data_IF_985106566488
#
_entry.id   IF_985106566488
#
_cell.length_a   1.000
_cell.length_b   1.000
_cell.length_c   1.000
_cell.angle_alpha   90.00
_cell.angle_beta   90.00
_cell.angle_gamma   90.00
#
_symmetry.space_group_name_H-M   'P 1'
#
loop_
_entity.id
_entity.type
_entity.pdbx_description
1 polymer ?
#
# COMPACT_ATOMS: atom_id res chain seq x y z
N UNK A 1 -13.25 -29.59 -29.70
CA UNK A 1 -13.99 -27.98 -29.44
C UNK A 1 -14.35 -27.74 -28.07
N UNK A 2 -14.96 -29.10 -27.74
CA UNK A 2 -15.52 -28.87 -26.38
C UNK A 2 -14.13 -28.76 -24.94
N UNK A 3 -12.98 -29.60 -25.02
CA UNK A 3 -11.85 -29.10 -24.55
C UNK A 3 -11.44 -27.70 -24.48
N UNK A 4 -11.42 -27.23 -25.62
CA UNK A 4 -10.34 -25.83 -25.48
C UNK A 4 -11.72 -24.99 -24.95
N UNK A 5 -13.26 -25.01 -25.13
CA UNK A 5 -14.04 -24.43 -24.19
C UNK A 5 -14.19 -24.57 -22.97
N UNK A 6 -13.92 -25.57 -22.13
CA UNK A 6 -13.78 -25.69 -20.55
C UNK A 6 -12.01 -24.84 -20.25
N UNK A 7 -10.73 -25.34 -21.29
CA UNK A 7 -10.23 -24.86 -21.12
C UNK A 7 -9.98 -22.51 -20.49
N UNK A 8 -10.83 -22.41 -21.58
CA UNK A 8 -11.16 -21.15 -21.87
C UNK A 8 -11.46 -20.71 -20.70
N UNK A 9 -12.72 -21.37 -19.98
CA UNK A 9 -13.44 -20.92 -19.07
C UNK A 9 -12.49 -21.13 -17.65
N UNK A 10 -12.04 -21.80 -17.08
CA UNK A 10 -11.20 -22.36 -16.52
C UNK A 10 -9.94 -20.65 -16.52
N UNK A 11 -9.27 -20.45 -17.40
CA UNK A 11 -8.30 -19.28 -17.70
C UNK A 11 -9.14 -18.14 -17.40
N UNK A 12 -9.89 -18.05 -17.81
CA UNK A 12 -11.16 -16.51 -17.52
C UNK A 12 -11.61 -16.56 -15.91
N UNK A 13 -11.56 -17.73 -15.68
CA UNK A 13 -12.50 -17.38 -13.83
C UNK A 13 -10.97 -17.09 -13.21
N UNK A 14 -9.71 -17.48 -13.60
CA UNK A 14 -8.45 -17.31 -12.69
C UNK A 14 -8.57 -15.63 -13.04
N UNK A 15 -8.15 -15.77 -13.99
CA UNK A 15 -7.74 -14.27 -14.65
C UNK A 15 -8.78 -12.91 -13.92
N UNK A 16 -10.41 -13.44 -13.71
CA UNK A 16 -11.36 -12.65 -13.08
C UNK A 16 -10.95 -12.63 -11.58
N UNK A 17 -10.88 -13.44 -10.77
CA UNK A 17 -10.43 -13.54 -9.17
C UNK A 17 -8.96 -12.73 -8.93
N UNK A 18 -7.82 -13.12 -9.77
CA UNK A 18 -6.55 -11.68 -9.40
C UNK A 18 -6.97 -10.44 -9.83
N UNK A 19 -7.88 -9.95 -11.23
CA UNK A 19 -8.26 -8.68 -11.36
C UNK A 19 -9.15 -8.34 -9.67
N UNK A 20 -9.92 -8.85 -9.27
CA UNK A 20 -10.58 -8.50 -8.60
C UNK A 20 -10.00 -8.51 -7.26
N UNK A 21 -9.21 -9.18 -7.18
CA UNK A 21 -8.29 -9.23 -5.70
C UNK A 21 -7.23 -8.03 -5.91
N UNK A 22 -7.05 -7.71 -7.30
CA UNK A 22 -5.97 -6.24 -7.54
C UNK A 22 -6.94 -5.22 -7.47
N UNK A 23 -8.18 -5.25 -7.86
CA UNK A 23 -8.93 -3.52 -7.87
C UNK A 23 -9.38 -3.48 -6.10
N UNK A 24 -9.72 -4.46 -5.65
CA UNK A 24 -9.82 -4.88 -4.08
C UNK A 24 -8.93 -4.01 -2.98
N UNK A 25 -7.23 -4.14 -3.49
CA UNK A 25 -6.46 -4.17 -2.58
C UNK A 25 -6.30 -2.74 -3.24
N UNK A 26 -6.81 -1.85 -4.45
CA UNK A 26 -5.62 -1.12 -4.58
C UNK A 26 -7.03 -0.35 -4.51
N UNK A 27 -8.89 -0.19 -4.36
CA UNK A 27 -9.34 -0.01 -3.97
C UNK A 27 -9.84 0.72 -2.53
N UNK A 28 -9.13 -0.33 -1.56
CA UNK A 28 -9.25 -0.68 -0.30
C UNK A 28 -8.31 0.54 0.63
N UNK A 29 -7.24 0.69 0.11
CA UNK A 29 -5.96 1.83 -0.16
C UNK A 29 -6.37 3.22 -0.51
N UNK A 30 -7.23 3.28 -1.83
CA UNK A 30 -8.02 4.51 -2.45
C UNK A 30 -8.70 4.89 -1.20
N UNK A 31 -9.67 4.13 -0.80
CA UNK A 31 -10.54 4.80 0.43
C UNK A 31 -9.85 5.02 1.10
N UNK A 32 -9.35 4.76 1.78
CA UNK A 32 -8.63 5.12 3.02
C UNK A 32 -8.06 5.88 2.89
N UNK A 33 -7.44 6.80 1.53
CA UNK A 33 -6.91 7.89 1.64
C UNK A 33 -7.48 8.93 1.63
N UNK A 34 -8.64 8.34 0.69
CA UNK A 34 -9.94 9.35 0.68
C UNK A 34 -10.38 10.08 1.58
N UNK A 35 -11.04 8.76 2.60
CA UNK A 35 -11.63 9.27 3.45
C UNK A 35 -10.67 9.53 4.94
N UNK A 36 -9.49 9.15 5.00
CA UNK A 36 -8.76 9.60 6.29
C UNK A 36 -7.44 10.48 6.18
N UNK A 37 -7.70 11.07 4.55
CA UNK A 37 -6.30 11.85 4.34
C UNK A 37 -6.30 13.20 4.59
N UNK A 38 -7.29 13.68 5.05
CA UNK A 38 -7.58 15.22 5.59
C UNK A 38 -7.50 15.07 7.12
N UNK A 39 -7.39 13.92 7.68
CA UNK A 39 -7.52 14.00 9.06
C UNK A 39 -6.33 14.17 9.59
N UNK A 40 -6.90 14.47 10.96
CA UNK A 40 -5.74 14.69 11.62
C UNK A 40 -4.64 12.92 12.50
N UNK A 41 -3.41 13.08 11.61
CA UNK A 41 -2.56 12.17 11.75
C UNK A 41 -1.87 12.23 13.52
N UNK A 42 -1.70 10.86 13.64
CA UNK A 42 -1.48 10.72 14.74
C UNK A 42 0.05 10.27 14.81
N UNK A 43 1.15 11.12 14.95
CA UNK A 43 2.82 10.78 14.55
C UNK A 43 3.25 9.14 15.35
N UNK A 44 3.39 8.54 14.84
CA UNK A 44 4.38 7.13 15.54
C UNK A 44 5.03 7.20 15.98
N UNK A 45 6.21 8.19 15.04
CA UNK A 45 7.61 8.48 14.71
C UNK A 45 8.02 8.21 16.72
N UNK A 46 9.10 7.18 16.58
CA UNK A 46 9.43 6.63 17.83
C UNK A 46 10.86 7.62 17.98
N UNK A 47 11.46 7.42 19.28
CA UNK A 47 13.00 7.88 19.29
C UNK A 47 13.88 6.61 18.70
N UNK A 48 13.30 5.99 18.61
CA UNK A 48 14.05 4.56 17.89
C UNK A 48 13.94 4.72 16.20
N UNK A 49 13.14 4.89 15.70
CA UNK A 49 13.13 5.61 14.50
C UNK A 49 14.02 6.28 13.97
N UNK A 50 13.99 7.74 14.96
CA UNK A 50 14.72 8.68 14.41
C UNK A 50 16.50 7.39 14.44
N UNK A 51 17.07 6.89 15.33
CA UNK A 51 18.07 6.30 15.49
C UNK A 51 18.58 5.62 13.99
N UNK A 52 17.49 5.30 13.21
CA UNK A 52 17.73 3.94 12.27
C UNK A 52 18.38 5.22 11.17
N UNK A 53 19.54 4.76 10.55
CA UNK A 53 19.60 5.54 9.20
C UNK A 53 18.84 5.19 7.97
N UNK A 54 18.43 6.00 7.14
CA UNK A 54 17.96 5.90 6.21
C UNK A 54 19.08 5.17 4.82
N UNK A 55 18.64 3.99 4.87
CA UNK A 55 19.26 3.16 4.13
C UNK A 55 18.65 3.29 2.70
N UNK A 56 19.01 3.74 1.60
CA UNK A 56 18.39 3.81 0.13
C UNK A 56 18.36 1.98 -0.21
N UNK A 57 19.27 1.08 -0.15
CA UNK A 57 18.76 -0.20 -1.07
C UNK A 57 17.82 -1.29 -0.25
N UNK A 58 17.45 -0.35 0.93
CA UNK A 58 16.33 -1.42 1.47
C UNK A 58 15.21 -1.26 0.79
N UNK A 59 14.95 0.02 -0.28
CA UNK A 59 14.00 0.16 -1.29
C UNK A 59 13.50 -1.35 -2.61
N UNK A 60 14.80 -1.58 -2.43
CA UNK A 60 14.47 -2.76 -3.43
C UNK A 60 14.16 -4.24 -2.55
N UNK A 61 14.05 -3.94 -1.65
CA UNK A 61 13.52 -5.23 -0.77
C UNK A 61 12.23 -5.08 -0.85
N UNK A 62 11.26 -3.54 -0.93
CA UNK A 62 10.57 -3.36 -0.81
C UNK A 62 9.71 -3.88 -2.20
N UNK A 63 10.63 -3.43 -3.13
CA UNK A 63 10.04 -4.06 -4.39
C UNK A 63 10.01 -5.09 -4.60
N UNK A 64 10.83 -6.38 -3.35
CA UNK A 64 10.55 -7.49 -3.61
C UNK A 64 9.71 -8.44 -2.54
N UNK A 65 9.49 -7.86 -2.40
CA UNK A 65 8.30 -8.06 -1.49
C UNK A 65 6.51 -7.83 -2.70
N UNK A 66 6.73 -6.37 -3.10
CA UNK A 66 5.35 -6.47 -4.49
C UNK A 66 5.28 -7.95 -5.38
N UNK A 67 6.95 -8.06 -5.81
CA UNK A 67 6.71 -9.28 -6.80
C UNK A 67 6.62 -10.59 -5.90
N UNK A 68 7.03 -10.70 -5.03
CA UNK A 68 6.58 -11.57 -4.08
C UNK A 68 5.42 -12.32 -4.11
N UNK A 69 4.63 -11.05 -3.45
CA UNK A 69 3.13 -11.01 -3.43
C UNK A 69 2.33 -11.02 -4.37
N UNK A 70 3.05 -10.56 -5.66
CA UNK A 70 2.16 -10.84 -6.84
C UNK A 70 2.40 -12.49 -7.33
N UNK A 71 3.59 -13.09 -7.32
CA UNK A 71 3.62 -14.71 -7.15
C UNK A 71 2.63 -15.58 -6.68
N UNK A 72 2.60 -14.87 -5.08
CA UNK A 72 2.05 -15.88 -4.27
C UNK A 72 -0.08 -15.85 -4.50
N UNK A 73 -0.42 -14.26 -5.17
CA UNK A 73 -1.23 -14.48 -5.67
C UNK A 73 -1.77 -15.30 -6.93
N UNK A 74 -0.45 -14.92 -7.89
CA UNK A 74 -0.69 -15.93 -9.28
C UNK A 74 -0.47 -17.37 -9.09
N UNK A 75 0.29 -17.96 -8.01
CA UNK A 75 0.05 -19.19 -7.55
C UNK A 75 -1.01 -19.77 -7.00
N UNK A 76 -1.68 -18.84 -6.30
CA UNK A 76 -3.01 -19.09 -5.21
C UNK A 76 -4.01 -19.43 -6.30
N UNK A 77 -4.24 -18.53 -7.23
CA UNK A 77 -5.13 -18.41 -8.24
C UNK A 77 -5.31 -19.73 -9.18
N UNK A 78 -3.95 -20.54 -8.95
CA UNK A 78 -4.05 -21.69 -10.29
C UNK A 78 -4.58 -22.86 -9.07
N UNK A 79 -4.43 -23.00 -8.15
CA UNK A 79 -5.33 -23.82 -7.04
C UNK A 79 -7.02 -24.12 -7.16
N UNK A 80 -7.17 -25.39 -6.84
CA UNK A 80 -8.36 -26.06 -6.74
C UNK A 80 -9.81 -24.62 -6.36
N UNK A 81 -11.04 -24.31 -6.99
CA UNK A 81 -11.76 -23.80 -6.96
C UNK A 81 -11.52 -23.30 -5.33
N UNK A 82 -11.96 -24.12 -4.59
CA UNK A 82 -12.45 -23.99 -3.25
C UNK A 82 -11.15 -23.62 -2.14
N UNK A 83 -10.16 -24.28 -2.56
CA UNK A 83 -8.92 -23.54 -2.30
C UNK A 83 -8.80 -21.72 -2.15
N UNK A 84 -8.75 -21.54 -3.69
CA UNK A 84 -8.49 -20.46 -4.51
C UNK A 84 -9.60 -19.46 -3.51
N UNK A 85 -10.87 -19.99 -3.32
CA UNK A 85 -11.89 -18.75 -3.10
C UNK A 85 -11.56 -18.74 -1.37
N UNK A 86 -10.85 -19.40 -0.89
CA UNK A 86 -10.84 -19.53 0.61
C UNK A 86 -9.80 -18.36 0.72
N UNK A 87 -8.85 -19.10 0.30
CA UNK A 87 -7.31 -17.84 0.03
C UNK A 87 -7.68 -16.56 -0.15
N UNK A 88 -8.67 -15.68 -1.05
CA UNK A 88 -9.00 -15.03 -1.60
C UNK A 88 -10.47 -14.30 -0.62
N UNK A 89 -11.00 -14.92 -0.96
CA UNK A 89 -11.92 -14.50 0.76
C UNK A 89 -11.06 -14.10 1.79
N UNK A 90 -10.22 -14.64 2.79
CA UNK A 90 -9.92 -14.31 4.11
C UNK A 90 -8.39 -13.18 3.77
N UNK A 91 -8.31 -13.25 2.39
CA UNK A 91 -7.42 -11.76 2.44
C UNK A 91 -8.05 -11.11 2.04
N UNK A 92 -9.29 -10.72 1.36
CA UNK A 92 -10.17 -9.32 1.69
C UNK A 92 -10.84 -9.18 2.77
N UNK A 93 -10.65 -10.29 3.81
CA UNK A 93 -11.58 -10.06 5.16
C UNK A 93 -10.44 -9.67 5.92
N UNK A 94 -9.50 -9.86 5.43
CA UNK A 94 -7.87 -9.16 6.48
C UNK A 94 -7.78 -7.61 5.89
N UNK A 95 -7.89 -7.30 4.61
CA UNK A 95 -7.57 -6.24 4.23
C UNK A 95 -8.91 -5.10 4.62
N UNK A 96 -10.46 -5.61 4.69
CA UNK A 96 -11.21 -5.08 5.56
C UNK A 96 -10.87 -4.68 6.92
N UNK A 97 -10.27 -5.46 7.40
CA UNK A 97 -9.50 -5.23 8.93
C UNK A 97 -8.78 -4.07 9.01
N UNK A 98 -8.07 -4.15 8.14
CA UNK A 98 -6.62 -3.27 8.16
C UNK A 98 -7.73 -2.00 7.49
N UNK A 99 -8.31 -1.98 6.59
CA UNK A 99 -9.30 -0.34 6.60
C UNK A 99 -10.36 0.03 7.86
N UNK A 100 -10.66 -0.82 8.31
CA UNK A 100 -11.56 -0.23 9.72
C UNK A 100 -10.36 0.39 10.26
N UNK A 101 -9.00 -0.25 10.59
CA UNK A 101 -8.24 -0.11 11.77
C UNK A 101 -6.92 1.50 11.24
N UNK A 102 -7.12 1.33 9.90
CA UNK A 102 -6.75 2.78 9.13
C UNK A 102 -7.45 3.93 9.30
N UNK A 103 -8.90 3.76 9.25
CA UNK A 103 -9.80 4.46 9.41
C UNK A 103 -10.08 5.98 11.17
N UNK A 104 -10.05 4.23 11.52
CA UNK A 104 -10.23 4.53 13.44
C UNK A 104 -8.95 5.40 13.55
N UNK A 105 -7.41 4.75 12.85
CA UNK A 105 -6.17 5.64 13.99
C UNK A 105 -5.59 5.57 13.03
N UNK A 106 -6.06 7.15 11.92
CA UNK A 106 -4.83 7.46 11.03
C UNK A 106 -3.87 7.96 11.79
N UNK A 107 -3.06 7.14 11.23
CA UNK A 107 -1.34 7.28 11.35
C UNK A 107 -0.51 7.67 10.76
N UNK A 108 0.49 8.72 10.96
CA UNK A 108 1.88 9.32 9.79
C UNK A 108 2.88 9.11 10.54
N UNK A 109 3.96 8.63 10.05
CA UNK A 109 5.22 8.62 10.01
C UNK A 109 6.22 10.03 9.30
N UNK A 110 6.51 10.70 10.48
CA UNK A 110 7.67 11.73 9.51
C UNK A 110 8.48 10.84 8.94
N UNK A 111 8.96 11.05 7.65
CA UNK A 111 10.29 10.51 6.80
C UNK A 111 11.46 11.44 6.57
N UNK A 112 12.36 11.07 7.06
CA UNK A 112 13.33 12.29 6.49
C UNK A 112 13.33 12.76 4.96
N UNK A 113 14.15 13.57 4.91
CA UNK A 113 14.19 14.50 3.57
C UNK A 113 15.09 13.83 2.86
N UNK A 114 14.71 13.30 1.61
CA UNK A 114 15.69 12.56 0.93
C UNK A 114 16.32 13.72 0.08
N UNK A 115 17.34 13.87 0.21
CA UNK A 115 18.29 14.96 -0.68
C UNK A 115 19.10 14.16 -1.83
N UNK A 116 18.72 12.67 -1.81
CA UNK A 116 19.39 12.08 -3.06
C UNK A 116 19.02 12.21 -4.51
N UNK A 117 19.64 12.69 -5.42
CA UNK A 117 19.72 13.15 -6.80
C UNK A 117 19.38 11.80 -7.60
N UNK A 118 19.96 10.50 -7.01
CA UNK A 118 19.81 9.72 -8.24
C UNK A 118 19.13 9.02 -8.13
N UNK A 119 19.10 7.50 -8.49
CA UNK A 119 18.30 6.62 -8.83
C UNK A 119 17.29 6.04 -7.76
N UNK A 120 17.40 6.32 -6.90
CA UNK A 120 16.82 6.46 -5.23
C UNK A 120 15.70 7.18 -5.51
N UNK A 121 15.93 8.81 -5.60
CA UNK A 121 15.23 10.05 -5.46
C UNK A 121 14.16 9.85 -6.88
N UNK A 122 14.06 8.85 -7.49
CA UNK A 122 13.23 8.72 -8.63
C UNK A 122 12.24 7.94 -8.16
N UNK A 123 12.59 7.18 -7.65
CA UNK A 123 12.12 5.66 -7.09
C UNK A 123 11.50 5.90 -6.17
N UNK A 124 11.45 6.77 -5.14
CA UNK A 124 10.78 7.06 -4.01
C UNK A 124 10.11 8.37 -4.54
N UNK A 125 8.45 7.95 -4.35
CA UNK A 125 8.08 9.44 -4.68
C UNK A 125 7.50 10.57 -3.90
N UNK A 126 8.15 11.94 -4.30
CA UNK A 126 8.79 12.84 -3.81
C UNK A 126 7.18 13.35 -3.28
N UNK A 127 5.94 12.69 -3.28
CA UNK A 127 4.56 12.98 -3.17
C UNK A 127 4.57 14.14 -1.26
N UNK A 128 5.49 13.59 -0.61
CA UNK A 128 5.36 14.11 0.93
C UNK A 128 6.39 15.46 0.71
N UNK A 129 6.18 15.90 0.42
CA UNK A 129 7.55 17.09 -0.09
C UNK A 129 6.44 18.21 0.23
N UNK A 130 5.12 18.67 -0.52
CA UNK A 130 4.27 19.04 -0.70
C UNK A 130 3.46 19.33 0.55
N UNK A 131 3.03 18.09 1.21
CA UNK A 131 2.13 18.25 2.04
C UNK A 131 2.88 18.54 3.59
N UNK A 132 4.27 18.03 3.83
CA UNK A 132 5.01 18.31 4.67
C UNK A 132 5.64 19.40 4.69
N UNK A 133 5.60 20.47 3.33
CA UNK A 133 5.60 22.14 3.59
C UNK A 133 4.45 22.79 4.04
N UNK A 134 3.38 22.57 3.26
CA UNK A 134 2.23 23.04 3.68
C UNK A 134 1.86 23.08 5.05
N UNK A 135 2.09 21.84 5.85
CA UNK A 135 2.39 21.89 7.57
C UNK A 135 3.01 22.76 8.04
N UNK A 136 4.38 22.60 7.54
CA UNK A 136 5.31 23.45 8.09
C UNK A 136 5.10 24.83 8.28
N UNK A 137 5.10 25.33 6.67
CA UNK A 137 4.65 26.86 6.72
C UNK A 137 2.93 27.39 7.48
N UNK A 138 2.32 26.22 7.64
CA UNK A 138 0.84 26.26 8.23
C UNK A 138 1.38 26.82 10.01
N UNK A 139 2.14 25.66 10.59
CA UNK A 139 2.72 26.00 12.14
C UNK A 139 3.49 26.99 12.32
N UNK A 140 4.46 27.82 11.31
CA UNK A 140 5.16 28.86 11.37
C UNK A 140 4.31 30.12 11.45
N UNK A 141 3.38 30.40 10.36
CA UNK A 141 2.51 31.74 10.06
C UNK A 141 1.49 31.65 11.46
N UNK A 142 1.30 30.26 12.33
CA UNK A 142 0.12 30.29 13.59
C UNK A 142 1.33 30.68 14.83
N UNK A 143 2.81 30.31 14.80
CA UNK A 143 4.17 30.78 15.80
C UNK A 143 4.02 32.04 15.77
N UNK A 144 4.35 32.64 14.62
CA UNK A 144 4.42 34.75 14.15
C UNK A 144 2.96 35.03 14.62
N UNK A 145 2.02 34.89 14.95
CA UNK A 145 0.75 35.88 15.28
C UNK A 145 0.55 35.93 16.88
N UNK A 146 1.73 34.93 17.66
CA UNK A 146 1.24 35.14 18.64
C UNK A 146 2.58 36.29 19.27
#
# INVERSE_FOLDING_TARGET
MENQSANNKITLERALVLAIAFLWNGGVYMAARLIAGEWHHYDMTTSFDRMIPFVPWTVAIYFGCYIFWGVNYYMCSRQEAGKRNRFFAADALAKAICFIIFIAIPTTNIRPEITDTGLWGFLIPTQHSQLTRQWIDGNRLSAESI
#
